data_IF_984233632571
#
_entry.id   IF_984233632571
#
_cell.length_a   1.000
_cell.length_b   1.000
_cell.length_c   1.000
_cell.angle_alpha   90.00
_cell.angle_beta   90.00
_cell.angle_gamma   90.00
#
_symmetry.space_group_name_H-M   'P 1'
#
loop_
_entity.id
_entity.type
_entity.pdbx_description
1 polymer ?
#
# COMPACT_ATOMS: atom_id res chain seq x y z
N UNK A 1 15.81 37.16 16.16
CA UNK A 1 15.78 36.84 15.70
C UNK A 1 14.31 36.07 15.96
N UNK A 2 13.09 36.18 15.52
CA UNK A 2 12.10 35.49 16.20
C UNK A 2 11.95 34.26 16.40
N UNK A 3 12.25 33.45 17.53
CA UNK A 3 12.24 31.96 18.08
C UNK A 3 10.69 31.14 17.37
N UNK A 4 9.42 31.96 16.87
CA UNK A 4 8.05 31.78 16.73
C UNK A 4 8.31 31.17 15.08
N UNK A 5 8.97 31.81 14.59
CA UNK A 5 9.03 31.25 13.17
C UNK A 5 9.90 30.32 12.91
N UNK A 6 10.77 29.40 13.98
CA UNK A 6 11.50 28.22 14.19
C UNK A 6 10.54 26.75 14.04
N UNK A 7 9.18 27.50 14.61
CA UNK A 7 8.64 26.29 14.69
C UNK A 7 7.32 25.69 14.27
N UNK A 8 7.72 26.37 12.88
CA UNK A 8 6.66 25.93 11.61
C UNK A 8 7.47 25.54 10.57
N UNK A 9 8.45 25.67 10.62
CA UNK A 9 9.65 25.23 9.39
C UNK A 9 9.57 23.44 9.95
N UNK A 10 9.51 22.71 8.55
CA UNK A 10 10.28 21.26 8.60
C UNK A 10 11.31 21.21 9.27
N UNK A 11 11.41 20.03 10.10
CA UNK A 11 12.71 19.70 11.36
C UNK A 11 13.62 19.78 10.40
N UNK A 12 13.75 19.12 9.05
CA UNK A 12 15.02 19.40 7.96
C UNK A 12 15.76 20.53 7.63
N UNK A 13 15.06 21.95 7.73
CA UNK A 13 15.24 22.75 6.96
C UNK A 13 15.77 23.47 8.19
N UNK A 14 15.20 22.98 9.14
CA UNK A 14 16.08 23.95 10.37
C UNK A 14 17.28 23.32 10.98
N UNK A 15 17.64 22.34 10.72
CA UNK A 15 18.81 21.41 10.89
C UNK A 15 19.74 21.48 9.95
N UNK A 16 19.21 22.22 8.61
CA UNK A 16 20.19 22.64 7.62
C UNK A 16 20.42 23.90 8.01
N UNK A 17 19.84 24.74 8.57
CA UNK A 17 19.93 25.97 8.79
C UNK A 17 21.22 26.04 9.89
N UNK A 18 20.91 25.50 11.05
CA UNK A 18 21.98 25.05 11.94
C UNK A 18 23.40 24.87 11.09
N UNK A 19 23.88 23.86 10.33
CA UNK A 19 23.98 23.44 9.97
C UNK A 19 25.37 24.46 9.12
N UNK A 20 24.44 25.09 8.03
CA UNK A 20 25.23 26.38 7.11
C UNK A 20 26.03 27.57 8.26
N UNK A 21 25.19 27.78 9.27
CA UNK A 21 25.55 28.80 10.15
C UNK A 21 26.61 28.68 11.05
N UNK A 22 27.07 26.78 11.42
CA UNK A 22 28.28 26.54 12.02
C UNK A 22 29.20 26.50 10.95
N UNK A 23 29.03 26.51 9.66
CA UNK A 23 30.22 26.23 8.73
C UNK A 23 30.55 27.58 8.65
N UNK A 24 29.49 28.85 8.27
CA UNK A 24 29.88 30.24 8.09
C UNK A 24 30.52 30.79 9.63
N UNK A 25 30.16 30.23 10.76
CA UNK A 25 31.46 30.52 11.78
C UNK A 25 33.15 30.08 11.52
N UNK A 26 33.28 28.66 11.21
CA UNK A 26 34.46 28.27 10.49
C UNK A 26 35.15 29.25 9.90
N UNK A 27 34.24 29.77 8.51
CA UNK A 27 34.62 30.39 7.56
C UNK A 27 35.53 32.14 8.23
N UNK A 28 35.05 32.14 9.57
CA UNK A 28 35.21 33.47 9.94
C UNK A 28 36.65 33.30 10.74
N UNK A 29 36.36 31.94 11.39
CA UNK A 29 37.37 31.32 12.56
C UNK A 29 38.83 31.32 11.38
N UNK A 30 38.57 30.55 10.10
CA UNK A 30 40.20 30.48 8.25
C UNK A 30 40.40 31.46 8.49
N UNK A 31 39.46 32.44 8.53
CA UNK A 31 39.79 34.09 7.81
C UNK A 31 40.84 34.76 9.02
N UNK A 32 40.74 34.70 10.45
CA UNK A 32 41.36 35.03 11.13
C UNK A 32 42.45 34.45 11.50
N UNK A 33 42.65 33.10 11.37
CA UNK A 33 43.76 32.11 11.13
C UNK A 33 44.55 32.58 10.42
N UNK A 34 44.11 32.46 8.92
CA UNK A 34 44.78 33.25 7.95
C UNK A 34 45.60 34.48 8.14
N UNK A 35 45.19 35.66 8.68
CA UNK A 35 45.15 36.51 8.86
C UNK A 35 46.43 37.04 9.65
N UNK A 36 46.80 36.00 11.00
CA UNK A 36 47.50 35.54 11.75
C UNK A 36 48.88 34.94 11.58
N UNK A 37 48.51 34.01 10.64
CA UNK A 37 49.89 32.80 10.46
C UNK A 37 50.46 33.27 8.91
N UNK A 38 49.48 34.13 8.40
CA UNK A 38 50.01 33.87 6.61
C UNK A 38 50.69 32.81 6.23
N UNK A 39 50.69 31.59 6.47
CA UNK A 39 51.18 30.63 5.64
C UNK A 39 49.99 29.84 4.72
N UNK A 40 50.90 29.19 4.09
CA UNK A 40 49.79 28.42 2.84
C UNK A 40 49.06 27.42 3.00
N UNK A 41 49.15 26.98 4.81
CA UNK A 41 48.09 25.63 4.99
C UNK A 41 46.70 26.69 5.69
N UNK A 42 47.36 27.64 5.97
CA UNK A 42 46.02 29.24 6.71
C UNK A 42 45.50 29.42 5.86
N UNK A 43 46.00 29.67 4.44
CA UNK A 43 45.11 29.90 3.17
C UNK A 43 44.37 29.33 2.54
N UNK A 44 44.87 27.51 2.63
CA UNK A 44 44.12 26.48 2.15
C UNK A 44 43.35 26.40 3.37
N UNK A 45 43.30 26.42 4.90
CA UNK A 45 42.21 26.72 5.58
C UNK A 45 41.26 27.11 5.25
N UNK A 46 41.31 28.67 4.89
CA UNK A 46 40.70 29.88 4.74
C UNK A 46 39.47 29.49 3.40
N UNK A 47 40.28 29.34 2.24
CA UNK A 47 39.44 28.92 1.24
C UNK A 47 38.31 27.75 0.87
N UNK A 48 38.69 26.56 2.04
CA UNK A 48 38.25 25.60 1.84
C UNK A 48 36.97 25.54 2.93
N UNK A 49 37.00 26.72 3.74
CA UNK A 49 36.18 26.99 4.95
C UNK A 49 34.74 27.78 4.29
N UNK A 50 34.96 28.84 3.51
CA UNK A 50 34.34 29.28 3.08
C UNK A 50 33.48 28.46 1.50
N UNK A 51 34.32 28.11 1.18
CA UNK A 51 33.72 26.97 -0.49
C UNK A 51 32.78 25.83 0.62
N UNK A 52 33.11 25.57 1.56
CA UNK A 52 31.97 24.50 2.51
C UNK A 52 30.98 25.48 2.87
N UNK A 53 31.12 26.47 3.04
CA UNK A 53 29.86 27.46 3.86
C UNK A 53 29.13 27.94 2.44
N UNK A 54 29.79 28.41 1.61
CA UNK A 54 28.57 28.76 0.18
C UNK A 54 27.88 26.97 -0.16
N UNK A 55 28.69 25.76 -0.31
CA UNK A 55 27.89 25.33 -0.65
C UNK A 55 26.47 24.51 0.39
N UNK A 56 26.31 24.66 1.57
CA UNK A 56 26.14 24.59 2.45
C UNK A 56 24.55 25.22 2.38
N UNK A 57 24.54 26.63 2.27
CA UNK A 57 23.57 27.52 1.49
C UNK A 57 23.13 26.99 0.47
N UNK A 58 24.03 27.43 -0.66
CA UNK A 58 23.30 26.87 -1.59
C UNK A 58 22.45 25.76 -1.39
N UNK A 59 22.74 24.49 -1.02
CA UNK A 59 21.92 23.52 -0.91
C UNK A 59 20.47 23.61 0.23
N UNK A 60 20.49 24.65 0.90
CA UNK A 60 19.26 25.51 1.39
C UNK A 60 18.59 25.79 1.09
N UNK A 61 18.99 26.45 -0.11
CA UNK A 61 18.16 26.98 -0.96
C UNK A 61 17.68 26.02 -1.73
N UNK A 62 18.10 25.20 -2.23
CA UNK A 62 17.56 24.50 -3.26
C UNK A 62 16.50 23.61 -2.62
N UNK A 63 16.89 23.01 -1.19
CA UNK A 63 15.66 22.58 -0.14
C UNK A 63 14.28 23.56 -0.32
N UNK A 64 14.56 24.62 -0.06
CA UNK A 64 13.40 25.71 0.23
C UNK A 64 12.34 25.67 -1.01
N UNK A 65 13.00 25.03 -2.10
CA UNK A 65 12.56 25.53 -3.32
C UNK A 65 12.01 24.25 -3.89
N UNK A 66 12.25 23.01 -3.59
CA UNK A 66 11.83 22.18 -4.05
C UNK A 66 10.06 21.43 -3.49
N UNK A 67 9.41 20.63 -4.71
CA UNK A 67 7.90 20.74 -3.88
C UNK A 67 7.27 19.63 -2.92
N UNK A 68 6.62 20.47 -1.82
CA UNK A 68 6.64 19.57 -0.45
C UNK A 68 6.07 18.20 -0.07
N UNK A 69 4.91 18.24 -1.29
CA UNK A 69 3.78 16.75 -1.32
C UNK A 69 4.81 15.71 -1.72
N UNK A 70 5.68 15.40 -1.90
CA UNK A 70 6.56 14.53 -2.91
C UNK A 70 7.13 13.48 -1.24
N UNK A 71 7.03 12.61 -0.93
CA UNK A 71 7.69 11.31 -0.43
C UNK A 71 8.88 11.32 -0.76
N UNK A 72 9.33 11.66 -1.78
CA UNK A 72 10.99 11.95 -2.09
C UNK A 72 11.38 13.13 -1.14
N UNK A 73 10.66 14.45 -0.92
CA UNK A 73 11.39 15.28 -0.64
C UNK A 73 11.93 15.10 0.84
N UNK A 74 11.37 14.15 1.72
CA UNK A 74 11.64 13.86 3.09
C UNK A 74 12.64 12.94 2.95
N UNK A 75 13.16 12.38 1.66
CA UNK A 75 14.44 11.13 2.17
C UNK A 75 15.34 11.85 1.31
N UNK A 76 15.09 13.36 0.35
CA UNK A 76 16.67 13.59 0.11
C UNK A 76 17.34 14.70 1.10
N UNK A 77 16.59 15.21 2.16
CA UNK A 77 16.99 16.05 3.30
C UNK A 77 17.86 15.36 4.01
N UNK A 78 18.03 14.54 4.82
CA UNK A 78 18.89 13.52 5.21
C UNK A 78 19.84 12.95 4.45
N UNK A 79 19.62 12.97 3.22
CA UNK A 79 20.68 12.56 2.27
C UNK A 79 21.43 13.51 2.19
N UNK A 80 21.01 14.46 1.86
CA UNK A 80 21.82 16.42 1.81
C UNK A 80 23.00 16.53 3.26
N UNK A 81 22.14 16.05 4.17
CA UNK A 81 22.32 16.61 5.65
C UNK A 81 23.81 15.84 5.36
N UNK A 82 23.26 14.10 5.03
CA UNK A 82 24.43 13.21 5.19
C UNK A 82 25.95 13.66 4.68
N UNK A 83 25.46 14.37 3.41
CA UNK A 83 26.70 14.53 2.39
C UNK A 83 27.53 15.80 2.45
N UNK A 84 26.98 16.77 3.80
CA UNK A 84 26.98 17.87 4.07
C UNK A 84 28.08 17.49 5.15
N UNK A 85 27.72 16.96 6.20
CA UNK A 85 28.29 16.37 7.28
C UNK A 85 29.84 15.78 6.76
N UNK A 86 29.56 14.43 5.72
CA UNK A 86 30.61 13.86 5.17
C UNK A 86 31.54 14.69 4.70
N UNK A 87 31.16 15.68 3.65
CA UNK A 87 31.78 16.78 2.94
C UNK A 87 32.42 18.10 4.19
N UNK A 88 32.06 18.64 4.85
CA UNK A 88 32.48 18.97 6.14
C UNK A 88 33.20 18.29 6.91
N UNK A 89 33.37 17.10 6.95
CA UNK A 89 34.70 15.85 8.01
C UNK A 89 35.69 15.98 7.06
N UNK A 90 35.05 15.54 5.51
CA UNK A 90 36.28 15.80 4.91
C UNK A 90 37.00 16.96 4.09
N UNK A 91 36.83 17.60 4.79
CA UNK A 91 37.96 19.13 4.64
C UNK A 91 38.31 19.82 5.84
N UNK A 92 39.18 19.02 6.88
CA UNK A 92 39.79 19.32 7.74
C UNK A 92 41.75 18.74 7.02
N UNK A 93 42.54 19.87 6.50
CA UNK A 93 43.67 19.42 5.75
C UNK A 93 44.65 18.55 6.68
N UNK A 94 44.82 18.03 8.05
CA UNK A 94 45.03 17.16 8.75
C UNK A 94 44.92 15.76 8.64
N UNK A 95 43.88 15.47 8.34
CA UNK A 95 42.19 13.99 8.40
C UNK A 95 42.49 13.64 6.78
N UNK A 96 42.56 14.36 5.94
CA UNK A 96 42.57 13.48 4.23
C UNK A 96 43.20 12.14 4.13
N UNK A 97 43.58 11.86 5.17
CA UNK A 97 44.09 10.15 5.15
C UNK A 97 42.88 9.32 5.60
N UNK A 98 41.86 9.58 6.33
CA UNK A 98 40.84 9.37 7.19
C UNK A 98 40.03 8.96 6.69
N UNK A 99 39.29 10.06 5.48
CA UNK A 99 38.21 10.37 5.04
C UNK A 99 37.91 8.93 3.68
N UNK A 100 38.14 8.08 3.70
CA UNK A 100 37.82 7.04 3.04
C UNK A 100 36.89 5.99 3.62
N UNK A 101 36.72 6.04 5.30
CA UNK A 101 36.44 5.24 5.67
C UNK A 101 34.87 5.99 5.81
N UNK A 102 34.79 7.44 6.10
CA UNK A 102 33.19 8.16 6.15
C UNK A 102 32.47 7.58 4.40
N UNK A 103 33.36 7.70 3.42
CA UNK A 103 32.71 6.98 2.07
C UNK A 103 32.48 5.68 1.88
N UNK A 104 33.16 5.21 3.05
CA UNK A 104 32.87 3.56 3.19
C UNK A 104 31.40 3.32 3.55
N UNK A 105 31.19 3.96 4.85
CA UNK A 105 29.32 4.14 4.89
C UNK A 105 28.33 4.88 4.12
N UNK A 106 28.60 5.51 3.11
CA UNK A 106 27.78 5.76 2.23
C UNK A 106 27.15 4.43 1.67
N UNK A 107 27.23 3.67 1.13
CA UNK A 107 25.86 2.23 0.33
C UNK A 107 25.31 2.07 1.57
N UNK A 108 25.72 1.71 2.88
CA UNK A 108 24.86 1.89 4.00
C UNK A 108 23.87 2.69 4.47
N UNK A 109 23.99 4.31 4.49
CA UNK A 109 23.17 5.38 4.61
C UNK A 109 22.09 5.87 3.38
N UNK A 110 22.63 5.40 2.39
CA UNK A 110 22.31 5.18 1.02
C UNK A 110 21.18 4.13 1.04
N UNK A 111 21.27 2.60 1.52
CA UNK A 111 20.43 1.82 1.52
C UNK A 111 19.13 1.91 2.26
N UNK A 112 18.95 3.09 3.38
CA UNK A 112 18.57 3.39 4.33
C UNK A 112 17.18 4.44 3.60
N UNK A 113 17.55 5.25 2.79
CA UNK A 113 17.16 6.63 2.32
C UNK A 113 16.66 6.53 0.96
N UNK A 114 17.14 5.23 0.47
CA UNK A 114 16.77 5.73 -1.03
C UNK A 114 16.21 4.53 -1.90
N UNK A 115 15.21 4.53 -3.25
CA UNK A 115 14.96 3.07 -3.93
C UNK A 115 15.96 1.99 -4.31
N UNK A 116 15.58 0.87 -4.79
CA UNK A 116 16.70 -0.17 -5.47
C UNK A 116 17.28 0.15 -6.73
N UNK A 117 16.36 1.10 -7.15
CA UNK A 117 17.34 1.66 -8.82
C UNK A 117 18.21 2.35 -8.41
N UNK A 118 17.75 3.47 -7.69
CA UNK A 118 18.59 4.44 -7.20
C UNK A 118 20.15 4.48 -6.11
N UNK A 119 19.63 3.32 -5.60
CA UNK A 119 20.29 2.78 -4.49
C UNK A 119 21.63 1.59 -5.44
N UNK A 120 20.81 1.34 -6.68
CA UNK A 120 22.65 0.68 -7.52
C UNK A 120 23.74 1.87 -7.79
N UNK A 121 22.85 3.01 -8.76
CA UNK A 121 23.79 3.89 -9.39
C UNK A 121 24.24 4.78 -8.24
N UNK A 122 23.98 4.32 -7.12
CA UNK A 122 24.71 5.06 -5.90
C UNK A 122 25.71 4.51 -5.75
N UNK A 123 25.89 3.41 -5.59
CA UNK A 123 26.87 2.43 -4.60
C UNK A 123 27.91 2.33 -6.12
N UNK A 124 27.55 2.46 -7.66
CA UNK A 124 28.28 2.76 -8.80
C UNK A 124 29.18 3.52 -8.87
N UNK A 125 28.47 4.89 -8.36
CA UNK A 125 29.43 6.24 -8.18
C UNK A 125 30.33 6.11 -7.04
N UNK A 126 29.87 5.68 -6.06
CA UNK A 126 31.00 5.54 -4.71
C UNK A 126 32.17 5.02 -4.83
N UNK A 127 31.91 3.85 -5.66
CA UNK A 127 32.76 2.61 -6.11
C UNK A 127 33.75 3.27 -7.22
N UNK A 128 32.91 4.28 -8.53
CA UNK A 128 33.88 4.97 -9.37
C UNK A 128 34.99 5.62 -8.65
N UNK A 129 33.87 6.66 -7.53
CA UNK A 129 35.12 7.52 -7.07
C UNK A 129 36.15 7.01 -6.36
N UNK A 130 35.92 6.16 -5.23
CA UNK A 130 36.96 5.07 -4.36
C UNK A 130 37.84 4.57 -5.53
N UNK A 131 37.74 4.36 -6.70
CA UNK A 131 38.60 3.76 -7.85
C UNK A 131 39.35 5.18 -8.17
N UNK A 132 38.26 6.29 -8.27
CA UNK A 132 39.78 7.43 -8.82
C UNK A 132 40.66 7.85 -7.12
N UNK A 133 39.99 8.19 -6.41
CA UNK A 133 40.96 8.24 -5.01
C UNK A 133 42.12 7.27 -4.84
N UNK A 134 41.81 6.15 -5.63
CA UNK A 134 42.87 5.34 -5.13
C UNK A 134 44.41 5.78 -5.88
N UNK A 135 43.86 6.60 -7.44
CA UNK A 135 44.89 6.21 -8.76
C UNK A 135 45.44 7.80 -8.55
N UNK A 136 44.32 9.04 -8.32
CA UNK A 136 44.98 10.16 -7.98
C UNK A 136 44.88 10.82 -6.90
N UNK A 137 44.71 10.00 -5.79
CA UNK A 137 44.50 10.53 -4.08
C UNK A 137 46.21 11.11 -4.09
N UNK A 138 46.37 11.71 -2.79
CA UNK A 138 47.90 11.75 -1.98
C UNK A 138 48.17 10.52 -2.08
N UNK A 139 49.33 9.93 -3.09
CA UNK A 139 49.87 8.89 -2.62
C UNK A 139 51.69 9.11 -1.83
N UNK A 140 51.65 10.38 -1.58
CA UNK A 140 53.14 10.75 -1.02
C UNK A 140 52.25 11.34 0.63
N UNK A 141 52.91 10.35 1.53
CA UNK A 141 53.21 10.83 2.97
C UNK A 141 53.14 9.42 3.40
N UNK A 142 53.57 8.49 3.84
CA UNK A 142 54.32 7.40 4.60
C UNK A 142 53.06 7.12 6.05
N UNK A 143 52.20 6.30 5.62
CA UNK A 143 51.91 5.81 6.75
C UNK A 143 52.43 4.97 6.88
N UNK A 144 53.79 4.64 7.66
CA UNK A 144 54.47 3.82 7.91
C UNK A 144 54.98 2.34 7.36
N UNK A 145 55.55 1.82 6.58
CA UNK A 145 55.48 0.61 6.23
C UNK A 145 54.54 -0.10 5.15
N UNK A 146 53.25 0.92 4.96
CA UNK A 146 52.08 -0.38 4.45
C UNK A 146 52.39 0.38 2.67
N UNK A 147 52.04 -0.70 2.11
CA UNK A 147 52.63 -1.37 0.93
C UNK A 147 51.07 0.03 0.19
N UNK A 148 50.91 0.79 -0.92
CA UNK A 148 50.11 1.34 -1.40
C UNK A 148 48.62 0.71 -1.59
N UNK A 149 49.27 -0.74 -2.26
CA UNK A 149 48.53 -2.05 -3.15
C UNK A 149 47.93 -2.49 -1.68
N UNK A 150 48.11 -2.74 -0.96
CA UNK A 150 47.44 -3.19 0.66
C UNK A 150 46.46 -1.84 0.79
N UNK A 151 46.40 -0.45 1.04
CA UNK A 151 45.57 0.50 1.20
C UNK A 151 44.48 0.52 0.20
N UNK A 152 44.82 0.54 -0.92
CA UNK A 152 43.91 0.28 -2.21
C UNK A 152 42.99 -1.78 -2.03
N UNK A 153 43.90 -1.96 -1.57
CA UNK A 153 42.55 -3.71 -1.28
C UNK A 153 41.72 -3.22 -0.09
N UNK A 154 42.34 -2.71 0.99
CA UNK A 154 41.70 -2.37 2.11
C UNK A 154 40.39 -1.82 2.09
N UNK A 155 40.67 -0.64 1.08
CA UNK A 155 39.49 0.21 0.74
C UNK A 155 38.33 -0.03 -0.57
N UNK A 156 38.93 -1.02 -1.45
CA UNK A 156 37.95 -1.81 -1.84
C UNK A 156 37.52 -2.85 -1.15
N UNK A 157 37.92 -3.16 -0.08
CA UNK A 157 37.07 -4.63 0.63
C UNK A 157 35.99 -3.87 1.87
N UNK A 158 36.26 -2.87 2.37
CA UNK A 158 35.31 -2.17 3.16
C UNK A 158 34.63 -0.86 2.51
N UNK A 159 34.39 -0.79 0.73
CA UNK A 159 33.17 -0.36 0.20
C UNK A 159 32.47 -1.21 -0.59
N UNK A 160 32.96 -2.19 -0.53
CA UNK A 160 32.36 -3.45 -1.30
C UNK A 160 31.44 -4.41 -0.15
N UNK A 161 31.97 -4.06 0.66
CA UNK A 161 31.15 -4.54 1.93
C UNK A 161 30.11 -4.05 2.13
N UNK A 162 30.58 -2.75 2.70
CA UNK A 162 29.49 -1.96 3.02
C UNK A 162 28.25 -1.39 2.05
N UNK A 163 28.61 -1.65 0.63
CA UNK A 163 27.66 -1.73 -0.24
C UNK A 163 26.59 -2.94 -0.56
N UNK A 164 27.07 -4.47 -0.17
CA UNK A 164 26.52 -5.89 0.30
C UNK A 164 25.62 -5.46 1.49
N UNK A 165 25.93 -4.95 2.68
CA UNK A 165 25.57 -4.78 4.17
C UNK A 165 24.50 -3.74 3.89
N UNK A 166 24.78 -2.73 2.89
CA UNK A 166 23.24 -2.01 2.60
C UNK A 166 22.55 -2.53 1.26
N UNK A 167 22.86 -2.97 0.76
CA UNK A 167 21.93 -3.81 -0.07
C UNK A 167 21.12 -5.10 0.65
N UNK A 168 21.67 -5.49 1.72
CA UNK A 168 20.49 -6.69 2.49
C UNK A 168 19.61 -5.41 3.55
N UNK A 169 20.01 -4.42 3.93
CA UNK A 169 19.15 -4.11 4.79
C UNK A 169 17.77 -2.83 3.87
N UNK A 170 18.17 -2.95 2.34
CA UNK A 170 17.71 -2.13 1.54
C UNK A 170 16.47 -3.22 1.17
N UNK A 171 16.75 -4.88 1.17
CA UNK A 171 15.74 -5.31 0.98
C UNK A 171 14.89 -5.84 1.78
N UNK A 172 15.82 -6.03 3.25
CA UNK A 172 14.72 -6.20 4.28
C UNK A 172 13.96 -4.95 4.74
N UNK A 173 14.61 -3.51 4.29
CA UNK A 173 13.56 -2.83 4.59
C UNK A 173 12.30 -2.70 3.79
N UNK A 174 12.59 -3.05 2.46
CA UNK A 174 11.66 -2.99 1.37
C UNK A 174 10.56 -3.75 1.73
N UNK A 175 10.95 -5.29 2.07
CA UNK A 175 9.99 -6.24 2.42
C UNK A 175 9.33 -6.38 4.04
N UNK A 176 9.39 -5.24 5.03
CA UNK A 176 8.65 -4.46 6.11
C UNK A 176 7.95 -3.84 5.68
N UNK A 177 8.60 -3.12 4.80
CA UNK A 177 7.60 -1.78 4.44
C UNK A 177 6.48 -2.90 3.31
N UNK A 178 6.18 -3.99 2.39
CA UNK A 178 5.25 -4.37 1.52
C UNK A 178 4.74 -4.84 3.11
N UNK A 179 5.03 -5.55 4.16
CA UNK A 179 4.42 -6.79 5.10
C UNK A 179 3.42 -5.46 5.51
N UNK A 180 4.10 -4.48 5.97
CA UNK A 180 3.14 -2.72 6.86
C UNK A 180 1.91 -2.82 6.26
N UNK A 181 2.40 -2.73 4.78
CA UNK A 181 1.33 -2.08 3.70
C UNK A 181 0.19 -2.95 3.95
N UNK A 182 0.54 -4.74 3.44
CA UNK A 182 -0.57 -5.47 3.28
C UNK A 182 -1.35 -5.77 4.67
N UNK A 183 -0.57 -5.45 6.00
CA UNK A 183 -1.35 -5.70 7.19
C UNK A 183 -2.22 -4.67 7.59
N UNK A 184 -2.00 -2.92 7.33
CA UNK A 184 -2.92 -1.87 7.09
C UNK A 184 -3.96 -2.30 6.16
N UNK A 185 -3.86 -2.54 5.12
CA UNK A 185 -4.83 -3.07 4.11
C UNK A 185 -5.87 -3.98 4.55
N UNK A 186 -5.12 -5.12 5.60
CA UNK A 186 -6.40 -6.43 5.98
C UNK A 186 -6.98 -5.81 7.39
N UNK A 187 -6.29 -4.73 7.46
CA UNK A 187 -6.67 -3.96 9.27
C UNK A 187 -8.02 -3.35 8.27
N UNK A 188 -7.87 -2.44 7.55
CA UNK A 188 -8.98 -1.72 6.89
C UNK A 188 -10.17 -2.56 6.73
N UNK A 189 -9.96 -3.80 5.43
CA UNK A 189 -10.73 -4.85 5.15
C UNK A 189 -12.00 -4.91 6.15
N UNK A 190 -10.91 -5.46 7.70
CA UNK A 190 -11.58 -6.01 8.77
C UNK A 190 -12.34 -4.88 9.33
N UNK A 191 -12.42 -3.50 9.27
CA UNK A 191 -12.68 -2.69 9.75
C UNK A 191 -14.02 -2.20 8.76
N UNK A 192 -14.23 -2.67 8.00
CA UNK A 192 -15.25 -2.28 7.02
C UNK A 192 -16.41 -3.18 7.42
N UNK A 193 -15.50 -4.47 7.43
CA UNK A 193 -16.96 -5.89 7.46
C UNK A 193 -17.05 -6.00 8.71
N UNK A 194 -16.06 -5.45 10.08
CA UNK A 194 -16.45 -5.27 11.31
C UNK A 194 -18.39 -4.14 11.23
N UNK A 195 -18.05 -2.94 11.02
CA UNK A 195 -19.07 -1.73 10.53
C UNK A 195 -20.07 -2.55 9.89
N UNK A 196 -19.84 -3.21 8.93
CA UNK A 196 -21.12 -3.81 8.26
C UNK A 196 -21.74 -4.55 9.30
N UNK A 197 -21.07 -5.46 9.82
CA UNK A 197 -21.68 -6.43 11.02
C UNK A 197 -22.68 -5.77 11.98
N UNK A 198 -21.99 -4.64 12.37
CA UNK A 198 -22.77 -4.17 13.15
C UNK A 198 -24.27 -3.44 13.04
N UNK A 199 -23.94 -3.37 11.80
CA UNK A 199 -25.50 -3.07 11.32
C UNK A 199 -26.67 -4.08 11.09
N UNK A 200 -26.10 -5.66 11.49
CA UNK A 200 -26.85 -6.97 11.10
C UNK A 200 -27.80 -6.97 12.60
N UNK A 201 -27.83 -6.05 13.57
CA UNK A 201 -29.06 -6.12 14.83
C UNK A 201 -30.19 -5.29 13.84
N UNK A 202 -29.45 -3.97 13.19
CA UNK A 202 -30.77 -3.10 12.60
C UNK A 202 -31.67 -3.53 11.80
N UNK A 203 -30.88 -4.44 10.70
CA UNK A 203 -31.58 -4.87 10.01
C UNK A 203 -32.30 -5.97 9.82
N UNK A 204 -31.79 -7.28 11.22
CA UNK A 204 -32.59 -8.36 11.59
C UNK A 204 -34.44 -7.91 12.19
N UNK A 205 -34.04 -6.71 12.55
CA UNK A 205 -35.45 -6.00 12.81
C UNK A 205 -36.25 -6.00 11.70
N UNK A 206 -35.91 -5.89 10.54
CA UNK A 206 -36.13 -4.70 9.68
C UNK A 206 -36.72 -5.86 8.33
N UNK A 207 -35.62 -6.23 8.01
CA UNK A 207 -35.94 -7.57 7.25
C UNK A 207 -36.19 -9.30 7.01
N UNK A 208 -36.69 -9.64 8.75
CA UNK A 208 -36.34 -10.94 8.98
C UNK A 208 -35.40 -11.56 8.54
N UNK A 209 -34.31 -11.48 8.10
CA UNK A 209 -33.25 -12.05 7.66
C UNK A 209 -32.22 -11.51 9.24
N UNK A 210 -32.00 -13.33 9.53
CA UNK A 210 -31.09 -13.39 10.35
C UNK A 210 -29.43 -13.36 10.43
N UNK A 211 -28.69 -13.28 11.64
CA UNK A 211 -27.11 -13.47 11.09
C UNK A 211 -26.92 -14.75 10.51
N UNK A 212 -27.60 -15.73 10.81
CA UNK A 212 -27.48 -17.26 11.23
C UNK A 212 -27.56 -17.14 9.25
N UNK A 213 -28.75 -16.76 8.51
CA UNK A 213 -28.82 -16.78 6.85
C UNK A 213 -27.50 -15.99 6.34
N UNK A 214 -27.24 -14.97 6.81
CA UNK A 214 -25.85 -14.11 6.30
C UNK A 214 -24.75 -15.29 6.18
N UNK A 215 -24.34 -15.82 7.52
CA UNK A 215 -23.27 -16.91 7.73
C UNK A 215 -23.38 -18.24 6.84
N UNK A 216 -24.47 -18.68 6.95
CA UNK A 216 -25.22 -19.79 6.11
C UNK A 216 -24.59 -19.43 4.40
N UNK A 217 -25.34 -18.57 3.99
CA UNK A 217 -25.42 -17.91 2.71
C UNK A 217 -23.71 -17.79 2.25
N UNK A 218 -22.97 -17.10 2.96
CA UNK A 218 -21.34 -17.11 2.80
C UNK A 218 -20.74 -18.32 2.72
N UNK A 219 -21.13 -19.21 3.74
CA UNK A 219 -20.33 -20.63 3.82
C UNK A 219 -20.87 -21.74 2.37
N UNK A 220 -22.04 -21.12 2.03
CA UNK A 220 -22.76 -22.44 1.04
C UNK A 220 -21.78 -21.27 -0.40
N UNK A 221 -21.79 -20.01 -0.55
CA UNK A 221 -20.90 -19.54 -1.80
C UNK A 221 -19.54 -19.72 -1.87
N UNK A 222 -19.00 -19.70 -0.58
CA UNK A 222 -17.56 -20.12 -0.15
C UNK A 222 -17.23 -21.71 -0.74
N UNK A 223 -18.21 -22.65 -0.27
CA UNK A 223 -18.21 -24.32 -0.56
C UNK A 223 -18.69 -24.45 -2.38
N UNK A 224 -19.47 -23.42 -3.05
CA UNK A 224 -19.80 -22.97 -4.45
C UNK A 224 -18.62 -22.76 -5.35
N UNK A 225 -17.81 -21.73 -4.84
CA UNK A 225 -16.92 -21.32 -5.43
C UNK A 225 -15.83 -21.94 -5.68
N UNK A 226 -15.32 -22.38 -4.42
CA UNK A 226 -14.40 -23.74 -3.93
C UNK A 226 -14.74 -24.82 -5.10
N UNK A 227 -15.60 -25.44 -4.93
CA UNK A 227 -16.29 -26.53 -5.94
C UNK A 227 -16.28 -26.37 -7.30
N UNK A 228 -16.35 -25.30 -7.70
CA UNK A 228 -16.33 -24.68 -9.01
C UNK A 228 -15.03 -24.86 -10.00
N UNK A 229 -14.40 -24.16 -8.83
CA UNK A 229 -12.70 -23.55 -9.23
C UNK A 229 -13.04 -22.65 -10.48
N UNK A 230 -11.71 -22.72 -11.01
CA UNK A 230 -11.05 -21.06 -11.70
C UNK A 230 -11.80 -19.76 -11.83
N UNK A 231 -12.31 -19.17 -10.51
CA UNK A 231 -13.01 -18.39 -9.86
C UNK A 231 -11.57 -17.07 -9.05
N UNK A 232 -11.34 -16.10 -9.65
CA UNK A 232 -9.87 -15.39 -9.01
C UNK A 232 -10.92 -14.43 -7.92
N UNK A 233 -11.66 -15.34 -7.03
CA UNK A 233 -12.34 -14.41 -6.00
C UNK A 233 -11.75 -15.01 -4.37
N UNK A 234 -11.54 -13.88 -3.47
CA UNK A 234 -11.18 -14.18 -2.10
C UNK A 234 -12.13 -14.26 -1.10
N UNK A 235 -12.27 -15.25 0.22
CA UNK A 235 -13.01 -15.76 0.41
C UNK A 235 -13.84 -14.05 1.52
N UNK A 236 -12.78 -13.13 1.56
CA UNK A 236 -13.66 -11.98 1.97
C UNK A 236 -14.62 -10.87 1.23
N UNK A 237 -14.37 -11.58 -0.26
CA UNK A 237 -15.44 -10.88 -1.07
C UNK A 237 -16.63 -11.55 -1.18
N UNK A 238 -16.41 -12.91 -1.03
CA UNK A 238 -17.80 -13.80 -0.47
C UNK A 238 -18.08 -12.96 0.66
N UNK A 239 -17.47 -13.21 2.11
CA UNK A 239 -18.35 -12.50 2.85
C UNK A 239 -19.09 -10.88 2.99
N UNK A 240 -18.36 -10.20 2.08
CA UNK A 240 -18.58 -9.17 2.03
C UNK A 240 -20.27 -9.04 1.10
N UNK A 241 -20.30 -10.10 0.17
CA UNK A 241 -21.58 -10.08 -0.34
C UNK A 241 -22.68 -10.67 0.15
N UNK A 242 -22.54 -11.71 1.37
CA UNK A 242 -23.35 -11.96 1.91
C UNK A 242 -23.55 -11.35 2.48
N UNK A 243 -23.20 -10.31 3.25
CA UNK A 243 -23.29 -8.85 4.12
C UNK A 243 -24.52 -7.89 3.50
N UNK A 244 -23.90 -7.63 1.85
CA UNK A 244 -24.01 -6.49 1.31
C UNK A 244 -25.82 -7.36 0.86
N UNK A 245 -26.03 -8.25 0.47
CA UNK A 245 -26.87 -8.84 0.17
C UNK A 245 -28.31 -8.28 1.37
N UNK A 246 -28.27 -8.73 2.40
CA UNK A 246 -28.67 -8.59 3.70
C UNK A 246 -28.94 -7.04 3.84
N UNK A 247 -27.71 -6.03 3.67
CA UNK A 247 -27.81 -4.77 4.07
C UNK A 247 -28.47 -4.43 2.71
N UNK A 248 -28.37 -4.60 1.38
CA UNK A 248 -28.83 -4.00 0.74
C UNK A 248 -31.11 -3.82 0.81
N UNK A 249 -31.49 -4.80 1.34
CA UNK A 249 -32.75 -4.22 1.77
C UNK A 249 -33.27 -3.75 2.73
N UNK A 250 -32.35 -2.89 3.29
CA UNK A 250 -32.72 -2.03 4.28
C UNK A 250 -33.27 -0.47 3.74
N UNK A 251 -32.91 -0.36 3.01
CA UNK A 251 -33.78 0.39 1.83
C UNK A 251 -35.00 0.38 1.67
N UNK A 252 -35.59 -1.13 1.39
CA UNK A 252 -36.96 -1.30 1.16
C UNK A 252 -37.70 -0.77 2.30
N UNK A 253 -39.09 -0.55 1.84
CA UNK A 253 -40.62 0.16 2.93
C UNK A 253 -40.79 -1.39 3.61
N UNK A 254 -40.84 -0.72 4.95
CA UNK A 254 -40.94 -2.50 5.94
C UNK A 254 -42.78 -2.95 5.57
N UNK A 255 -43.33 -2.24 5.25
CA UNK A 255 -44.22 -2.71 4.90
C UNK A 255 -44.48 -4.24 3.69
N UNK A 256 -43.12 -4.27 2.77
CA UNK A 256 -43.11 -4.66 1.86
C UNK A 256 -42.70 -6.67 2.32
N UNK A 257 -41.92 -6.30 3.49
CA UNK A 257 -41.47 -7.51 4.16
C UNK A 257 -42.86 -8.09 4.44
N UNK A 258 -43.80 -7.92 4.71
CA UNK A 258 -44.66 -8.34 5.82
C UNK A 258 -46.15 -8.46 4.67
N UNK A 259 -45.77 -7.94 3.42
CA UNK A 259 -47.11 -8.26 2.18
C UNK A 259 -47.27 -9.37 2.60
N UNK A 260 -48.39 -10.04 2.66
CA UNK A 260 -49.50 -11.19 1.55
C UNK A 260 -49.98 -10.77 0.17
N UNK A 261 -49.51 -12.14 -0.50
CA UNK A 261 -49.91 -11.89 -2.55
C UNK A 261 -48.28 -11.59 -2.81
N UNK A 262 -48.71 -11.42 -4.56
CA UNK A 262 -47.94 -10.80 -5.79
C UNK A 262 -47.35 -9.22 -5.20
N UNK A 263 -46.99 -8.71 -5.48
CA UNK A 263 -46.03 -7.45 -5.73
C UNK A 263 -46.37 -6.49 -7.03
N UNK A 264 -47.26 -5.54 -6.62
CA UNK A 264 -47.58 -4.79 -8.12
C UNK A 264 -46.39 -4.24 -8.67
N UNK A 265 -46.45 -4.24 -9.91
CA UNK A 265 -45.29 -3.54 -10.72
C UNK A 265 -44.42 -2.46 -10.31
N UNK A 266 -44.74 -1.36 -9.83
CA UNK A 266 -44.59 -0.73 -8.60
C UNK A 266 -43.60 -0.86 -7.77
N UNK A 267 -43.95 -1.99 -6.87
CA UNK A 267 -43.50 -2.26 -5.92
C UNK A 267 -42.26 -3.42 -6.07
N UNK A 268 -42.45 -3.98 -7.10
CA UNK A 268 -41.15 -4.24 -7.88
C UNK A 268 -40.45 -3.91 -8.89
N UNK A 269 -40.44 -2.52 -9.08
CA UNK A 269 -39.31 -1.36 -9.50
C UNK A 269 -38.84 -1.10 -8.05
N UNK A 270 -39.50 -1.05 -7.33
CA UNK A 270 -39.06 -0.17 -5.47
C UNK A 270 -37.62 -1.85 -5.06
N UNK A 271 -38.25 -3.25 -5.47
CA UNK A 271 -37.66 -4.45 -4.94
C UNK A 271 -35.99 -4.08 -6.07
N UNK A 272 -36.38 -3.96 -6.67
CA UNK A 272 -35.25 -3.83 -7.66
C UNK A 272 -33.85 -2.81 -7.30
N UNK A 273 -34.16 -1.99 -7.04
CA UNK A 273 -33.26 -0.87 -6.38
C UNK A 273 -32.73 -1.28 -5.64
N UNK A 274 -32.58 -2.75 -4.70
CA UNK A 274 -31.67 -3.34 -4.01
C UNK A 274 -30.26 -3.63 -4.65
N UNK A 275 -30.75 -4.07 -5.97
CA UNK A 275 -29.58 -4.65 -6.75
C UNK A 275 -28.52 -3.24 -7.24
N UNK A 276 -29.11 -2.11 -6.95
CA UNK A 276 -28.03 -0.71 -7.90
C UNK A 276 -27.41 -0.36 -6.26
N UNK A 277 -28.19 -1.01 -4.76
CA UNK A 277 -27.35 -0.61 -3.34
C UNK A 277 -25.54 -0.99 -3.67
N UNK A 278 -24.86 -2.03 -4.30
CA UNK A 278 -23.86 -2.51 -4.14
C UNK A 278 -23.20 -1.21 -5.10
N UNK A 279 -23.79 -1.10 -6.03
CA UNK A 279 -23.00 0.45 -6.67
C UNK A 279 -22.92 1.74 -5.95
N UNK A 280 -23.86 1.69 -4.85
CA UNK A 280 -24.12 2.95 -4.03
C UNK A 280 -23.14 2.70 -3.29
N UNK A 281 -22.82 1.37 -2.24
CA UNK A 281 -22.01 1.50 -1.47
C UNK A 281 -20.25 0.65 -1.52
N UNK A 282 -20.37 0.48 -2.80
CA UNK A 282 -19.05 -0.14 -3.19
C UNK A 282 -18.18 1.29 -4.52
N UNK A 283 -18.97 1.70 -5.14
CA UNK A 283 -18.74 2.83 -5.95
C UNK A 283 -17.27 3.50 -5.20
N UNK A 284 -16.20 3.87 -6.16
CA UNK A 284 -14.65 4.37 -5.84
C UNK A 284 -13.97 3.65 -4.97
N UNK A 285 -14.37 1.90 -4.35
CA UNK A 285 -13.43 1.39 -4.11
C UNK A 285 -12.93 0.39 -4.57
N UNK A 286 -11.61 0.63 -5.60
CA UNK A 286 -10.76 -0.50 -5.94
C UNK A 286 -10.87 -1.63 -6.27
N UNK A 287 -10.88 -2.09 -4.72
CA UNK A 287 -10.81 -3.74 -4.51
C UNK A 287 -12.38 -4.40 -4.82
N UNK A 288 -13.18 -3.37 -4.99
CA UNK A 288 -14.51 -4.17 -4.66
C UNK A 288 -15.68 -4.42 -5.98
N UNK A 289 -14.80 -3.98 -7.31
CA UNK A 289 -15.65 -4.02 -7.90
C UNK A 289 -16.12 -5.48 -8.88
N UNK A 290 -15.63 -6.78 -8.12
CA UNK A 290 -16.44 -7.94 -8.33
C UNK A 290 -17.02 -8.19 -7.40
N UNK A 291 -16.99 -7.33 -5.93
CA UNK A 291 -18.29 -7.64 -5.62
C UNK A 291 -19.54 -6.82 -6.14
N UNK A 292 -19.06 -5.75 -6.38
CA UNK A 292 -20.24 -4.56 -7.05
C UNK A 292 -20.68 -5.52 -8.04
N UNK A 293 -20.28 -5.70 -9.02
CA UNK A 293 -20.75 -6.85 -10.38
C UNK A 293 -21.63 -7.91 -9.70
N UNK A 294 -20.88 -9.05 -9.02
CA UNK A 294 -21.96 -10.37 -8.59
C UNK A 294 -22.84 -9.71 -8.14
N UNK A 295 -23.26 -8.61 -7.31
CA UNK A 295 -24.38 -7.83 -6.25
C UNK A 295 -25.60 -7.51 -7.34
N UNK A 296 -24.83 -6.57 -8.50
CA UNK A 296 -25.35 -5.83 -9.19
C UNK A 296 -26.78 -6.67 -10.03
N UNK A 297 -25.85 -7.99 -10.68
CA UNK A 297 -26.95 -9.16 -11.68
C UNK A 297 -27.16 -10.20 -10.96
N UNK A 298 -27.32 -10.28 -9.38
CA UNK A 298 -27.52 -11.40 -8.82
C UNK A 298 -29.31 -12.58 -8.68
N UNK A 299 -29.83 -11.03 -9.44
CA UNK A 299 -30.90 -11.73 -10.21
C UNK A 299 -31.31 -11.17 -11.87
N UNK A 300 -30.52 -11.34 -12.31
CA UNK A 300 -30.40 -11.79 -13.52
C UNK A 300 -30.38 -13.12 -14.18
N UNK A 301 -31.17 -13.42 -15.63
CA UNK A 301 -31.75 -15.09 -15.58
C UNK A 301 -31.00 -15.50 -16.46
N UNK A 302 -30.65 -16.78 -16.69
CA UNK A 302 -30.01 -17.32 -17.73
C UNK A 302 -30.57 -17.12 -19.47
N UNK A 303 -31.91 -17.02 -19.42
CA UNK A 303 -33.27 -16.93 -20.50
C UNK A 303 -33.12 -15.03 -20.66
N UNK A 304 -32.80 -14.38 -19.95
CA UNK A 304 -32.93 -13.19 -19.99
C UNK A 304 -34.03 -12.07 -19.75
N UNK A 305 -35.31 -13.31 -18.90
CA UNK A 305 -35.88 -12.55 -17.99
C UNK A 305 -35.88 -12.16 -16.69
N UNK A 306 -34.31 -11.88 -16.93
CA UNK A 306 -34.18 -11.37 -14.97
C UNK A 306 -34.13 -9.70 -15.04
N UNK A 307 -33.51 -8.91 -13.98
CA UNK A 307 -33.13 -7.70 -13.89
C UNK A 307 -32.04 -7.58 -13.33
N UNK A 308 -31.57 -6.48 -13.17
CA UNK A 308 -32.08 -5.05 -13.72
C UNK A 308 -31.89 -4.65 -15.45
N UNK A 309 -30.48 -5.47 -16.16
CA UNK A 309 -30.30 -5.23 -17.09
C UNK A 309 -30.69 -6.15 -18.10
N UNK A 310 -31.36 -7.29 -17.91
CA UNK A 310 -32.03 -8.42 -18.46
C UNK A 310 -30.49 -9.19 -19.46
N UNK A 311 -29.55 -9.33 -18.61
CA UNK A 311 -28.25 -10.18 -18.88
C UNK A 311 -29.04 -11.18 -19.17
N UNK A 312 -28.86 -12.21 -20.45
CA UNK A 312 -28.59 -13.49 -20.84
C UNK A 312 -27.34 -14.32 -20.65
N UNK A 313 -27.69 -15.82 -20.67
CA UNK A 313 -26.51 -16.72 -20.67
C UNK A 313 -24.92 -16.24 -20.02
N UNK A 314 -23.84 -16.19 -20.52
CA UNK A 314 -22.43 -16.19 -20.05
C UNK A 314 -22.20 -14.30 -19.95
N UNK A 315 -23.10 -13.37 -20.17
CA UNK A 315 -23.14 -12.01 -20.08
C UNK A 315 -23.37 -11.79 -18.67
N UNK A 316 -24.04 -12.65 -17.88
CA UNK A 316 -24.23 -12.64 -16.35
C UNK A 316 -22.94 -13.47 -15.75
N UNK A 317 -22.27 -12.33 -14.75
CA UNK A 317 -21.51 -12.87 -13.92
C UNK A 317 -21.29 -13.99 -13.35
N UNK A 318 -20.15 -14.52 -13.36
CA UNK A 318 -20.72 -16.24 -13.28
C UNK A 318 -20.72 -16.38 -11.39
N UNK A 319 -20.86 -15.04 -10.41
CA UNK A 319 -20.60 -14.61 -9.26
C UNK A 319 -21.73 -14.63 -8.90
N UNK A 320 -22.19 -13.93 -9.68
CA UNK A 320 -23.82 -13.08 -9.57
C UNK A 320 -24.53 -14.37 -9.84
N UNK A 321 -24.72 -15.20 -10.72
CA UNK A 321 -25.56 -16.53 -10.83
C UNK A 321 -25.10 -17.54 -9.94
N UNK A 322 -23.69 -18.05 -8.54
CA UNK A 322 -23.86 -18.35 -7.75
C UNK A 322 -24.50 -17.87 -6.74
N UNK A 323 -24.42 -16.38 -6.77
CA UNK A 323 -25.22 -15.60 -5.33
C UNK A 323 -26.79 -16.04 -5.46
N UNK A 324 -27.34 -15.87 -6.55
CA UNK A 324 -29.06 -15.66 -6.85
C UNK A 324 -29.29 -17.49 -6.78
N UNK A 325 -28.56 -18.26 -7.18
CA UNK A 325 -28.56 -20.05 -6.67
C UNK A 325 -28.96 -20.12 -5.47
N UNK A 326 -27.74 -19.58 -4.57
CA UNK A 326 -27.64 -19.19 -2.56
C UNK A 326 -29.16 -18.92 -2.26
N UNK A 327 -29.25 -17.93 -2.86
CA UNK A 327 -30.37 -16.89 -2.63
C UNK A 327 -31.63 -17.57 -2.45
N UNK A 328 -31.82 -17.89 -3.32
CA UNK A 328 -32.97 -18.97 -3.58
C UNK A 328 -32.91 -20.06 -2.76
N UNK A 329 -32.17 -20.62 -2.99
CA UNK A 329 -31.86 -22.34 -2.22
C UNK A 329 -32.27 -21.81 -0.48
N UNK A 330 -31.42 -20.84 -0.04
CA UNK A 330 -31.82 -20.42 1.29
C UNK A 330 -33.30 -19.56 1.42
N UNK A 331 -34.07 -19.16 0.93
CA UNK A 331 -35.38 -18.64 0.56
C UNK A 331 -36.64 -19.96 0.54
N UNK A 332 -35.36 -20.67 0.19
CA UNK A 332 -36.67 -22.15 0.21
C UNK A 332 -36.72 -23.08 1.53
N UNK A 333 -35.40 -23.29 2.20
CA UNK A 333 -35.01 -23.64 3.13
C UNK A 333 -34.79 -23.02 4.59
N UNK A 334 -35.50 -22.03 4.62
CA UNK A 334 -35.23 -20.61 5.49
C UNK A 334 -37.10 -20.12 5.54
N UNK A 335 -37.31 -20.77 7.16
CA UNK A 335 -38.97 -20.75 7.12
C UNK A 335 -39.49 -18.85 7.67
N UNK A 336 -40.42 -19.13 6.66
CA UNK A 336 -40.63 -17.39 6.48
C UNK A 336 -42.44 -17.35 6.88
N UNK A 337 -43.03 -15.94 7.50
CA UNK A 337 -43.92 -16.00 8.13
C UNK A 337 -45.41 -16.60 7.43
N UNK A 338 -45.12 -16.70 6.16
CA UNK A 338 -46.05 -17.18 5.25
C UNK A 338 -46.27 -18.34 4.91
N UNK A 339 -44.40 -18.98 5.01
CA UNK A 339 -44.49 -20.34 4.06
C UNK A 339 -43.03 -21.06 5.32
N UNK A 340 -43.85 -22.51 5.76
CA UNK A 340 -42.96 -23.62 5.90
C UNK A 340 -41.70 -23.58 5.09
N UNK A 341 -40.43 -24.01 6.09
CA UNK A 341 -39.84 -24.42 5.16
C UNK A 341 -39.61 -25.41 4.50
N UNK A 342 -38.71 -26.03 3.12
CA UNK A 342 -38.83 -27.13 2.59
C UNK A 342 -37.45 -27.93 3.23
N UNK A 343 -37.67 -29.37 3.07
CA UNK A 343 -36.15 -29.60 2.84
C UNK A 343 -34.92 -29.68 2.02
N UNK A 344 -33.95 -29.78 2.35
CA UNK A 344 -32.49 -29.34 1.72
C UNK A 344 -33.15 -30.05 0.10
N UNK A 345 -33.58 -31.41 -0.02
CA UNK A 345 -33.67 -31.97 -1.28
C UNK A 345 -34.74 -31.57 -1.52
N UNK A 346 -36.17 -31.10 -1.10
CA UNK A 346 -36.67 -30.59 -2.03
C UNK A 346 -36.63 -29.15 -2.62
N UNK A 347 -35.93 -28.39 -2.06
CA UNK A 347 -35.52 -26.88 -2.45
C UNK A 347 -34.49 -27.19 -3.47
N UNK A 348 -33.32 -28.10 -3.13
CA UNK A 348 -33.05 -28.87 -4.94
C UNK A 348 -33.87 -29.02 -6.29
N UNK A 349 -34.70 -30.35 -5.57
CA UNK A 349 -35.62 -30.60 -6.90
C UNK A 349 -36.47 -29.33 -7.59
N UNK A 350 -36.74 -28.16 -6.66
CA UNK A 350 -37.34 -27.21 -7.43
C UNK A 350 -36.31 -26.04 -7.84
N UNK A 351 -34.89 -26.04 -7.27
CA UNK A 351 -33.83 -25.33 -8.09
C UNK A 351 -33.79 -25.86 -9.64
N UNK A 352 -33.73 -27.78 -9.78
CA UNK A 352 -33.10 -28.16 -10.73
C UNK A 352 -34.44 -28.05 -12.20
N UNK A 353 -35.91 -27.25 -11.31
CA UNK A 353 -36.54 -26.92 -12.67
C UNK A 353 -36.02 -25.46 -13.36
N UNK A 354 -35.73 -24.83 -12.39
CA UNK A 354 -34.80 -23.60 -12.83
C UNK A 354 -33.89 -24.05 -14.06
N UNK A 355 -33.40 -24.61 -14.28
CA UNK A 355 -32.12 -24.67 -15.18
C UNK A 355 -32.17 -24.17 -16.50
N UNK A 356 -31.29 -23.69 -16.95
CA UNK A 356 -31.58 -23.01 -18.35
C UNK A 356 -32.49 -21.59 -18.31
N UNK A 357 -33.67 -21.90 -17.44
CA UNK A 357 -34.54 -20.10 -17.19
C UNK A 357 -33.91 -19.67 -16.34
N UNK A 358 -33.63 -19.59 -15.10
CA UNK A 358 -33.07 -18.81 -14.25
C UNK A 358 -31.65 -18.86 -13.86
N UNK A 359 -31.11 -20.25 -13.89
CA UNK A 359 -29.35 -21.08 -13.66
C UNK A 359 -29.08 -21.85 -14.51
N UNK A 360 -27.60 -21.77 -14.98
CA UNK A 360 -26.93 -22.57 -15.68
C UNK A 360 -26.73 -24.19 -14.99
N UNK A 361 -26.68 -25.10 -15.58
CA UNK A 361 -26.65 -26.07 -15.39
C UNK A 361 -26.00 -26.87 -14.80
N UNK A 362 -24.51 -26.17 -14.91
CA UNK A 362 -23.53 -26.71 -14.14
C UNK A 362 -23.24 -25.92 -13.05
N UNK A 363 -23.46 -24.72 -12.61
CA UNK A 363 -23.45 -24.48 -11.55
C UNK A 363 -24.37 -24.91 -10.29
N UNK A 364 -26.00 -25.57 -11.08
CA UNK A 364 -27.07 -26.68 -10.25
C UNK A 364 -26.37 -27.54 -9.97
N UNK A 365 -25.45 -28.29 -10.94
CA UNK A 365 -25.04 -29.57 -10.46
C UNK A 365 -23.97 -29.17 -9.44
N UNK A 366 -23.06 -28.75 -9.59
CA UNK A 366 -22.22 -28.74 -8.68
C UNK A 366 -22.51 -28.26 -7.22
N UNK A 367 -23.40 -27.50 -7.18
CA UNK A 367 -24.46 -27.16 -5.57
C UNK A 367 -24.99 -28.44 -5.27
N UNK A 368 -25.67 -28.91 -6.22
CA UNK A 368 -26.21 -30.46 -5.83
C UNK A 368 -25.22 -31.40 -5.13
N UNK A 369 -23.77 -31.71 -5.25
CA UNK A 369 -22.43 -31.98 -4.81
C UNK A 369 -22.52 -31.66 -3.27
N UNK A 370 -22.88 -29.95 -3.15
CA UNK A 370 -22.34 -29.48 -2.09
C UNK A 370 -23.13 -29.98 -0.64
N UNK A 371 -24.60 -29.97 -1.28
CA UNK A 371 -26.23 -30.40 -0.18
C UNK A 371 -26.22 -31.46 0.45
N UNK A 372 -25.57 -32.37 -0.87
CA UNK A 372 -25.99 -33.95 -0.67
C UNK A 372 -25.00 -34.57 0.69
#
# INVERSE_FOLDING_TARGET
MNLQRLGNQPVDQLMMFIIASMASLCTIGGMLYWLVIRDSESYLYMVTSLTASLFCWGILVIQKNLPKENVYTKLISPLIIFVVVVVTTLYNPLSLWHMWVAIAFCPILLSLLVDSKIYVYGCLIVMMYVVLLTIFGPTSVIVGDISPIIAAITRGVYTFGSAILGGVILVSRNQFKKRVEALAFQQQKQQVINLLQSFIPVGERKTQTSRKEIGEMSMLLKSLVKAYGGLRVQEWEIDLLSLLHFVSRVKLPDYMFEKEGKLSEFEFEVVQEHCYMAKELCEGIPDFQEVEKAFLYHHEKVDGTGYPYQLAGDQIPLLSQMLGLVEVFLALTTPRSYRQEMSQREAYAEIQKLVGHSFRADIVEIFGEIID
#
